data_IF_592935394431
#
_entry.id   IF_592935394431
#
_cell.length_a   1.000
_cell.length_b   1.000
_cell.length_c   1.000
_cell.angle_alpha   90.00
_cell.angle_beta   90.00
_cell.angle_gamma   90.00
#
_symmetry.space_group_name_H-M   'P 1'
#
loop_
_entity.id
_entity.type
_entity.pdbx_description
1 polymer ?
#
# COMPACT_ATOMS: atom_id res chain seq x y z
N UNK A 1 -12.82 12.52 -11.05
CA UNK A 1 -13.79 11.71 -10.71
C UNK A 1 -13.16 11.04 -9.27
N UNK A 2 -13.76 10.92 -7.69
CA UNK A 2 -13.09 9.98 -6.76
C UNK A 2 -13.70 9.11 -6.67
N UNK A 3 -12.68 8.05 -6.97
CA UNK A 3 -12.67 6.71 -6.66
C UNK A 3 -12.50 5.77 -5.02
N UNK A 4 -13.83 5.37 -4.70
CA UNK A 4 -13.40 4.94 -2.93
C UNK A 4 -14.11 3.67 -3.33
N UNK A 5 -13.79 2.56 -2.32
CA UNK A 5 -14.32 1.13 -1.51
C UNK A 5 -15.17 0.53 -2.71
N UNK A 6 -14.70 0.78 -4.06
CA UNK A 6 -14.96 0.67 -5.58
C UNK A 6 -16.42 1.71 -6.15
N UNK A 7 -16.59 2.29 -5.22
CA UNK A 7 -17.80 3.50 -5.52
C UNK A 7 -17.20 4.89 -6.43
N UNK A 8 -17.96 5.38 -7.51
CA UNK A 8 -17.20 6.49 -7.87
C UNK A 8 -18.26 7.60 -8.19
N UNK A 9 -17.61 8.80 -7.37
CA UNK A 9 -18.35 9.60 -7.01
C UNK A 9 -17.91 11.21 -8.24
N UNK A 10 -19.02 11.88 -8.73
CA UNK A 10 -18.46 12.78 -9.31
C UNK A 10 -18.23 14.17 -9.19
N UNK A 11 -18.54 14.49 -7.64
CA UNK A 11 -17.65 15.86 -7.01
C UNK A 11 -17.31 15.36 -5.64
N UNK A 12 -16.67 16.18 -4.89
CA UNK A 12 -15.76 16.35 -3.46
C UNK A 12 -16.88 16.42 -2.76
N UNK A 13 -18.24 16.96 -2.66
CA UNK A 13 -19.12 16.80 -1.51
C UNK A 13 -19.97 15.21 -1.64
N UNK A 14 -20.18 14.74 -2.54
CA UNK A 14 -20.89 13.30 -2.60
C UNK A 14 -20.17 12.49 -1.95
N UNK A 15 -18.73 12.86 -1.81
CA UNK A 15 -17.55 12.04 -1.48
C UNK A 15 -17.33 12.30 -0.29
N UNK A 16 -16.88 13.55 0.31
CA UNK A 16 -17.17 13.76 1.71
C UNK A 16 -18.15 12.95 2.48
N UNK A 17 -19.39 13.22 2.15
CA UNK A 17 -20.55 12.30 2.39
C UNK A 17 -20.70 10.91 2.92
N UNK A 18 -20.10 10.36 1.44
CA UNK A 18 -20.05 8.83 1.83
C UNK A 18 -18.63 8.49 2.83
N UNK A 19 -17.74 8.85 2.76
CA UNK A 19 -16.39 8.93 3.72
C UNK A 19 -16.71 9.00 4.91
N UNK A 20 -17.85 9.93 5.36
CA UNK A 20 -18.62 9.98 7.00
C UNK A 20 -19.34 8.47 7.00
N UNK A 21 -19.89 7.77 6.54
CA UNK A 21 -20.44 7.04 6.50
C UNK A 21 -19.69 5.74 7.52
N UNK A 22 -18.56 5.80 7.02
CA UNK A 22 -17.37 4.98 7.42
C UNK A 22 -16.99 4.94 8.52
N UNK A 23 -17.00 6.52 8.92
CA UNK A 23 -16.50 6.86 10.33
C UNK A 23 -17.36 6.58 11.59
N UNK A 24 -16.87 6.46 13.03
CA UNK A 24 -16.94 6.67 14.19
C UNK A 24 -16.73 7.48 14.89
N UNK A 25 -17.74 8.50 15.20
CA UNK A 25 -17.63 9.55 16.30
C UNK A 25 -17.07 9.51 17.24
N UNK A 26 -17.32 7.85 17.62
CA UNK A 26 -16.83 8.34 19.44
C UNK A 26 -15.51 8.08 19.94
N UNK A 27 -14.78 7.27 18.69
CA UNK A 27 -13.37 6.98 18.82
C UNK A 27 -12.25 7.67 17.67
N UNK A 28 -13.20 8.02 16.82
CA UNK A 28 -12.50 8.67 15.49
C UNK A 28 -12.30 7.87 14.78
N UNK A 29 -12.31 6.65 15.05
CA UNK A 29 -12.37 5.39 13.76
C UNK A 29 -12.94 4.85 12.46
N UNK A 30 -12.29 4.37 11.41
CA UNK A 30 -13.28 4.07 10.48
C UNK A 30 -13.71 2.74 10.29
N UNK A 31 -14.65 1.98 10.10
CA UNK A 31 -14.94 1.33 10.38
C UNK A 31 -15.15 0.47 9.05
N UNK A 32 -15.51 -0.83 8.63
CA UNK A 32 -15.80 -1.46 6.99
C UNK A 32 -17.40 -1.82 7.38
N UNK A 33 -18.04 -1.13 7.05
CA UNK A 33 -19.45 -1.73 6.76
C UNK A 33 -20.09 -2.78 6.61
N UNK A 34 -19.33 -3.99 5.66
CA UNK A 34 -20.00 -5.12 4.95
C UNK A 34 -18.91 -6.64 5.94
N UNK A 35 -18.12 -6.07 6.75
CA UNK A 35 -17.06 -7.81 7.52
C UNK A 35 -18.38 -7.45 9.18
N UNK A 36 -19.35 -7.19 9.49
CA UNK A 36 -19.88 -7.16 10.57
C UNK A 36 -20.60 -8.35 10.87
N UNK A 37 -20.04 -8.82 11.32
CA UNK A 37 -20.82 -10.46 11.99
C UNK A 37 -19.84 -11.49 12.49
N UNK A 38 -18.61 -11.09 12.08
CA UNK A 38 -17.50 -12.39 12.36
C UNK A 38 -15.88 -11.82 13.19
N UNK A 39 -15.83 -10.59 12.90
CA UNK A 39 -14.87 -9.89 13.54
C UNK A 39 -15.31 -7.99 12.90
N UNK A 40 -14.99 -7.22 14.32
CA UNK A 40 -15.67 -5.80 13.98
C UNK A 40 -13.81 -5.44 13.07
N UNK A 41 -13.60 -4.72 11.94
CA UNK A 41 -12.96 -4.21 11.51
C UNK A 41 -12.82 -2.82 11.54
N UNK A 42 -12.08 -2.22 12.42
CA UNK A 42 -12.19 -0.88 12.55
C UNK A 42 -10.86 -0.29 12.14
N UNK A 43 -10.56 0.65 11.81
CA UNK A 43 -9.31 1.44 10.97
C UNK A 43 -9.02 3.05 11.54
N UNK A 44 -7.87 3.69 12.24
CA UNK A 44 -7.57 5.01 12.70
C UNK A 44 -7.34 5.86 10.86
N UNK A 45 -7.62 5.57 10.43
CA UNK A 45 -8.41 6.57 8.63
C UNK A 45 -8.54 5.91 7.24
N UNK A 46 -9.21 6.76 7.23
CA UNK A 46 -9.97 6.17 5.81
C UNK A 46 -9.21 5.28 4.91
N UNK A 47 -7.70 6.18 4.58
CA UNK A 47 -6.86 5.18 3.90
C UNK A 47 -6.76 3.88 3.69
N UNK A 48 -6.80 3.30 5.21
CA UNK A 48 -6.69 2.56 5.43
C UNK A 48 -7.90 1.31 5.78
N UNK A 49 -9.39 1.72 5.35
CA UNK A 49 -10.07 1.39 5.44
C UNK A 49 -10.40 1.04 3.73
N UNK A 50 -10.06 2.32 2.80
CA UNK A 50 -10.47 2.04 1.59
C UNK A 50 -9.54 1.00 0.78
N UNK A 51 -8.41 1.13 1.35
CA UNK A 51 -7.69 -0.47 1.12
C UNK A 51 -8.01 -1.42 1.81
N UNK A 52 -8.51 -1.72 2.57
CA UNK A 52 -9.45 -3.06 3.15
C UNK A 52 -10.01 -3.02 1.87
N UNK A 53 -11.47 -1.93 1.85
CA UNK A 53 -12.19 -2.37 1.12
C UNK A 53 -12.12 -2.82 -0.19
N UNK A 54 -10.96 -2.50 -0.99
CA UNK A 54 -10.65 -3.21 -2.18
C UNK A 54 -9.99 -4.57 -2.61
N UNK A 55 -9.53 -4.60 -0.98
CA UNK A 55 -8.96 -6.22 -1.22
C UNK A 55 -10.07 -6.89 -1.28
N UNK A 56 -10.89 -6.89 0.43
CA UNK A 56 -11.50 -7.87 0.99
C UNK A 56 -12.95 -8.15 -0.24
N UNK A 57 -13.60 -6.62 -0.41
CA UNK A 57 -14.73 -6.55 -1.19
C UNK A 57 -15.19 -6.63 -2.19
N UNK A 58 -14.57 -5.81 -2.91
CA UNK A 58 -14.10 -5.17 -4.26
C UNK A 58 -13.31 -6.30 -5.15
N UNK A 59 -12.40 -6.87 -4.61
CA UNK A 59 -11.80 -7.94 -5.40
C UNK A 59 -10.47 -7.20 -6.59
N UNK A 60 -10.34 -5.99 -6.02
CA UNK A 60 -9.45 -5.47 -7.24
C UNK A 60 -7.45 -5.83 -6.62
N UNK A 61 -7.16 -6.64 -8.20
CA UNK A 61 -6.14 -7.18 -8.16
C UNK A 61 -5.55 -6.52 -8.92
N UNK A 62 -4.02 -6.67 -8.92
CA UNK A 62 -2.94 -5.68 -10.04
C UNK A 62 -2.49 -7.28 -10.62
N UNK A 63 -2.57 -7.42 -11.43
CA UNK A 63 -2.40 -8.56 -12.33
C UNK A 63 -0.50 -8.35 -13.01
N UNK A 64 0.34 -9.41 -13.03
CA UNK A 64 1.84 -8.93 -13.77
C UNK A 64 1.42 -8.87 -15.23
N UNK A 65 2.09 -8.14 -15.95
CA UNK A 65 1.70 -8.48 -17.41
C UNK A 65 2.82 -9.70 -18.13
N UNK A 66 4.09 -9.98 -16.92
CA UNK A 66 4.93 -10.68 -17.45
C UNK A 66 4.86 -12.22 -17.10
N UNK A 67 4.29 -12.49 -15.65
CA UNK A 67 3.84 -14.02 -15.27
C UNK A 67 2.35 -14.31 -14.49
N UNK A 68 1.98 -15.47 -14.04
CA UNK A 68 0.88 -15.40 -13.47
C UNK A 68 0.67 -15.27 -11.97
N UNK A 69 1.34 -14.20 -12.06
CA UNK A 69 1.43 -13.59 -10.45
C UNK A 69 0.13 -12.42 -10.36
N UNK A 70 -0.44 -12.15 -9.27
CA UNK A 70 -1.49 -11.11 -9.09
C UNK A 70 -1.12 -10.53 -7.43
N UNK A 71 -1.51 -9.51 -7.60
CA UNK A 71 -1.16 -8.68 -6.05
C UNK A 71 -2.53 -7.85 -5.57
N UNK A 72 -2.42 -8.10 -4.21
CA UNK A 72 -3.71 -7.26 -3.60
C UNK A 72 -3.64 -5.76 -3.44
N UNK A 73 -2.11 -5.11 -4.17
CA UNK A 73 -1.68 -4.01 -4.04
C UNK A 73 -0.94 -3.35 -5.08
N UNK A 74 -1.15 -2.19 -5.63
CA UNK A 74 -0.54 -1.56 -6.56
C UNK A 74 1.40 -1.71 -6.32
N UNK A 75 1.18 -1.31 -5.21
CA UNK A 75 3.07 -0.79 -4.76
C UNK A 75 3.70 -2.24 -4.46
N UNK A 76 3.01 -3.46 -4.62
CA UNK A 76 3.34 -5.05 -4.42
C UNK A 76 3.58 -4.95 -6.05
N UNK A 77 2.92 -4.98 -6.78
CA UNK A 77 3.40 -5.54 -8.15
C UNK A 77 4.27 -4.13 -8.55
N UNK A 78 4.56 -3.06 -8.70
CA UNK A 78 5.55 -2.63 -8.88
C UNK A 78 6.56 -2.84 -8.30
N UNK A 79 6.89 -3.09 -6.99
CA UNK A 79 8.22 -3.58 -6.31
C UNK A 79 8.25 -5.09 -6.94
N UNK A 80 7.02 -5.94 -7.78
CA UNK A 80 7.34 -7.20 -7.88
C UNK A 80 7.87 -6.90 -9.47
N UNK A 81 7.51 -6.31 -10.70
CA UNK A 81 8.03 -5.93 -11.61
C UNK A 81 9.77 -5.39 -11.32
N UNK A 82 10.32 -5.44 -10.51
CA UNK A 82 11.53 -4.92 -10.49
C UNK A 82 12.50 -6.11 -10.98
N UNK A 83 11.85 -7.53 -10.71
CA UNK A 83 12.24 -8.96 -10.75
C UNK A 83 12.25 -9.45 -12.43
N UNK A 84 11.29 -8.59 -12.99
CA UNK A 84 11.60 -9.22 -14.68
C UNK A 84 12.38 -7.89 -15.44
N UNK A 85 12.57 -6.75 -14.70
CA UNK A 85 13.28 -5.70 -15.34
C UNK A 85 14.85 -5.89 -14.38
N UNK A 86 15.12 -6.62 -13.86
CA UNK A 86 16.46 -6.56 -13.05
C UNK A 86 16.79 -5.31 -12.64
N UNK A 87 16.34 -4.04 -12.67
CA UNK A 87 16.40 -2.91 -12.41
C UNK A 87 17.35 -2.66 -10.86
N UNK A 88 18.09 -1.96 -10.66
CA UNK A 88 18.71 -1.98 -9.41
C UNK A 88 19.04 -0.24 -8.88
N UNK A 89 17.90 0.79 -8.82
CA UNK A 89 18.04 2.03 -8.72
C UNK A 89 18.62 2.71 -7.34
N UNK A 90 18.76 1.67 -6.29
CA UNK A 90 19.09 1.61 -4.81
C UNK A 90 20.23 1.65 -5.05
N UNK A 91 21.69 2.79 -5.36
CA UNK A 91 22.90 2.50 -5.01
C UNK A 91 23.39 2.77 -3.67
N UNK A 92 24.25 2.56 -3.07
CA UNK A 92 24.83 2.56 -2.01
C UNK A 92 25.88 4.20 -2.22
N UNK A 93 25.33 4.98 -1.42
CA UNK A 93 26.33 6.30 -1.28
C UNK A 93 27.58 5.87 -0.32
N UNK A 94 27.49 5.35 -0.06
CA UNK A 94 29.31 5.07 0.73
C UNK A 94 30.38 4.83 -0.38
N UNK A 95 31.15 5.61 -0.06
CA UNK A 95 32.70 5.56 -0.64
C UNK A 95 33.07 4.10 -0.60
N UNK A 96 33.65 3.24 -1.69
CA UNK A 96 34.17 2.08 -2.08
C UNK A 96 33.08 0.90 -1.77
N UNK A 97 31.53 1.15 -2.00
CA UNK A 97 30.59 -0.03 -1.75
C UNK A 97 30.26 0.00 -3.37
N UNK A 98 29.96 -0.44 -3.93
CA UNK A 98 29.36 -0.50 -5.14
C UNK A 98 28.47 -1.40 -4.79
N UNK A 99 27.62 -1.91 -4.32
CA UNK A 99 26.55 -2.55 -3.90
C UNK A 99 25.51 -1.95 -4.32
N UNK A 100 24.26 -1.91 -4.94
CA UNK A 100 22.58 -1.31 -5.70
C UNK A 100 21.89 -2.61 -5.10
N UNK A 101 20.37 -2.40 -4.90
CA UNK A 101 19.49 -2.49 -4.07
C UNK A 101 18.24 -2.35 -5.53
N UNK A 102 17.40 -3.32 -5.69
CA UNK A 102 16.20 -3.15 -6.38
C UNK A 102 14.85 -2.22 -5.65
N UNK A 103 15.17 -2.54 -3.95
CA UNK A 103 14.06 -1.72 -3.50
C UNK A 103 15.04 -0.72 -2.43
N UNK A 104 14.03 0.29 -1.96
CA UNK A 104 14.71 1.10 -0.84
C UNK A 104 15.48 0.87 0.50
N UNK A 105 14.12 -0.18 0.94
CA UNK A 105 13.98 -0.65 2.40
C UNK A 105 15.15 -1.65 2.14
N UNK A 106 15.76 -1.91 1.28
CA UNK A 106 16.91 -3.19 1.24
C UNK A 106 18.02 -2.27 1.13
N UNK A 107 17.89 -1.33 0.59
CA UNK A 107 19.40 -0.41 0.75
C UNK A 107 19.26 0.07 2.09
N UNK A 108 18.32 0.30 3.02
CA UNK A 108 17.94 1.01 3.95
C UNK A 108 18.83 0.02 5.45
N UNK A 109 18.06 -0.80 5.15
CA UNK A 109 18.92 -2.61 6.02
C UNK A 109 20.54 -2.56 5.47
N UNK A 110 20.73 -2.83 4.30
CA UNK A 110 22.06 -2.55 4.04
C UNK A 110 23.13 -1.40 4.86
N UNK A 111 22.75 -0.18 4.92
CA UNK A 111 23.07 1.03 5.25
C UNK A 111 23.59 0.39 7.14
N UNK A 112 23.10 -0.31 7.82
CA UNK A 112 23.15 -0.88 9.07
C UNK A 112 24.77 -0.59 8.75
N UNK A 113 24.94 -2.02 8.26
CA UNK A 113 26.20 -2.32 8.39
C UNK A 113 27.04 -1.27 8.04
N UNK A 114 27.42 -0.59 7.32
CA UNK A 114 28.02 0.94 7.24
C UNK A 114 28.10 1.81 8.72
N UNK A 115 26.87 1.81 9.10
CA UNK A 115 27.10 2.35 10.77
C UNK A 115 27.81 1.57 11.89
N UNK A 116 27.65 0.43 12.17
CA UNK A 116 28.29 -0.28 12.27
C UNK A 116 29.89 -0.87 12.29
N UNK A 117 30.23 -0.13 10.99
CA UNK A 117 31.55 -0.55 11.02
C UNK A 117 32.21 1.07 11.61
N UNK A 118 31.79 1.90 11.83
CA UNK A 118 32.52 3.59 12.59
C UNK A 118 32.13 3.43 14.16
N UNK A 119 32.01 2.23 14.32
CA UNK A 119 31.79 2.17 15.74
C UNK A 119 33.29 1.13 15.98
#
# INVERSE_FOLDING_TARGET
MFQVCGERFSTRASWNIHHLKHRRPEDKLYCCTLCSGTQERTYENFRQLCRHMRQVHTNQIFPCPYCNWTFGRRKNLVNHLVRHTGRRDFVCPQDGCHKAYSRKDKLKTHMRIHISALL
#
